data_IF_299263677193
#
_entry.id   IF_299263677193
#
_cell.length_a   1.000
_cell.length_b   1.000
_cell.length_c   1.000
_cell.angle_alpha   90.00
_cell.angle_beta   90.00
_cell.angle_gamma   90.00
#
_symmetry.space_group_name_H-M   'P 1'
#
loop_
_entity.id
_entity.type
_entity.pdbx_description
1 polymer ?
#
# COMPACT_ATOMS: atom_id res chain seq x y z
N UNK A 1 0.12 5.97 22.04
CA UNK A 1 -0.54 5.41 21.43
C UNK A 1 0.99 4.07 20.57
N UNK A 2 0.76 3.13 20.88
CA UNK A 2 1.36 2.35 20.27
C UNK A 2 2.09 2.51 18.71
N UNK A 3 2.88 2.47 18.61
CA UNK A 3 4.15 2.51 17.47
C UNK A 3 3.41 1.36 16.33
N UNK A 4 2.51 1.46 15.47
CA UNK A 4 2.39 0.70 14.12
C UNK A 4 3.80 -0.72 13.99
N UNK A 5 4.73 0.26 14.36
CA UNK A 5 5.88 -0.93 14.09
C UNK A 5 6.43 -1.83 14.96
N UNK A 6 5.73 -1.30 16.37
CA UNK A 6 5.87 -2.51 16.75
C UNK A 6 4.79 -3.42 16.93
N UNK A 7 3.20 -3.14 16.55
CA UNK A 7 2.46 -4.07 16.10
C UNK A 7 3.49 -5.40 14.87
N UNK A 8 3.58 -6.78 15.93
CA UNK A 8 3.79 -7.58 14.30
C UNK A 8 2.22 -8.95 14.60
N UNK A 9 2.50 -9.46 13.41
CA UNK A 9 1.17 -10.58 13.09
C UNK A 9 1.35 -11.57 14.34
N UNK A 10 2.40 -12.12 14.68
CA UNK A 10 2.54 -12.94 15.71
C UNK A 10 3.03 -12.85 16.75
N UNK A 11 2.74 -11.28 17.25
CA UNK A 11 3.14 -11.04 18.46
C UNK A 11 4.54 -11.49 19.72
N UNK A 12 4.55 -12.75 20.11
CA UNK A 12 5.40 -13.45 20.96
C UNK A 12 6.82 -13.46 19.92
N UNK A 13 6.36 -13.57 18.91
CA UNK A 13 7.69 -14.16 17.68
C UNK A 13 8.78 -13.24 17.76
N UNK A 14 10.09 -13.92 18.13
CA UNK A 14 11.50 -12.98 18.33
C UNK A 14 11.89 -12.84 16.78
N UNK A 15 10.92 -12.69 15.60
CA UNK A 15 11.44 -12.78 13.98
C UNK A 15 10.90 -11.19 13.99
N UNK A 16 11.56 -10.46 12.84
CA UNK A 16 11.67 -9.00 12.89
C UNK A 16 10.26 -9.27 12.31
N UNK A 17 9.64 -7.88 12.11
CA UNK A 17 8.25 -7.56 11.82
C UNK A 17 8.13 -7.36 10.05
N UNK A 18 8.96 -7.44 9.19
CA UNK A 18 9.08 -8.07 8.21
C UNK A 18 9.02 -9.35 7.72
N UNK A 19 9.76 -10.22 8.06
CA UNK A 19 9.58 -11.94 8.62
C UNK A 19 7.99 -12.35 8.54
N UNK A 20 7.85 -11.98 9.52
CA UNK A 20 6.52 -12.34 10.19
C UNK A 20 5.18 -11.71 8.85
N UNK A 21 5.52 -10.68 8.57
CA UNK A 21 4.46 -10.05 7.83
C UNK A 21 4.71 -11.05 6.46
N UNK A 22 5.97 -11.07 5.93
CA UNK A 22 6.29 -11.98 4.65
C UNK A 22 5.61 -13.39 4.64
N UNK A 23 5.87 -13.76 6.08
CA UNK A 23 4.57 -15.11 6.28
C UNK A 23 3.61 -15.38 6.33
N UNK A 24 3.15 -14.64 6.77
CA UNK A 24 1.24 -14.07 7.18
C UNK A 24 1.02 -13.72 5.67
N UNK A 25 1.90 -13.24 4.99
CA UNK A 25 0.81 -13.11 3.70
C UNK A 25 1.19 -14.22 2.97
N UNK A 26 2.21 -15.19 2.96
CA UNK A 26 2.36 -15.95 1.61
C UNK A 26 1.43 -17.06 2.41
N UNK A 27 0.94 -17.43 3.45
CA UNK A 27 -0.15 -18.09 4.39
C UNK A 27 -1.55 -17.66 4.23
N UNK A 28 -1.83 -16.27 3.66
CA UNK A 28 -3.26 -15.84 3.50
C UNK A 28 -3.60 -15.86 1.61
N UNK A 29 -2.49 -15.83 0.75
CA UNK A 29 -2.26 -15.28 -0.33
C UNK A 29 -3.19 -15.76 -1.13
N UNK A 30 -3.84 -17.46 -1.13
CA UNK A 30 -4.74 -17.66 -2.05
C UNK A 30 -5.88 -17.25 -1.50
N UNK A 31 -6.60 -16.92 -0.15
CA UNK A 31 -7.67 -16.39 -0.28
C UNK A 31 -7.49 -14.79 -0.23
N UNK A 32 -6.49 -13.86 -0.55
CA UNK A 32 -6.37 -12.84 -0.06
C UNK A 32 -7.36 -12.04 -0.68
N UNK A 33 -7.17 -12.16 -2.34
CA UNK A 33 -8.36 -11.27 -3.00
C UNK A 33 -9.75 -11.58 -2.68
N UNK A 34 -10.32 -12.67 -2.57
CA UNK A 34 -11.53 -12.99 -2.36
C UNK A 34 -11.85 -12.18 -0.68
N UNK A 35 -10.93 -12.51 0.02
CA UNK A 35 -11.69 -12.17 1.54
C UNK A 35 -11.91 -10.02 0.97
N UNK A 36 -10.54 -9.77 1.08
CA UNK A 36 -10.28 -8.16 0.34
C UNK A 36 -11.72 -7.47 -0.24
N UNK A 37 -12.09 -8.63 -1.30
CA UNK A 37 -13.85 -8.16 -1.81
C UNK A 37 -14.72 -8.41 -0.70
N UNK A 38 -14.75 -9.69 -0.10
CA UNK A 38 -16.03 -9.92 1.03
C UNK A 38 -15.77 -8.93 2.04
N UNK A 39 -14.55 -8.48 2.49
CA UNK A 39 -14.43 -7.63 3.41
C UNK A 39 -14.83 -6.09 3.52
N UNK A 40 -14.95 -5.98 2.50
CA UNK A 40 -14.44 -4.25 1.79
C UNK A 40 -16.21 -4.16 1.12
N UNK A 41 -16.84 -5.69 0.66
CA UNK A 41 -18.20 -5.30 -0.31
C UNK A 41 -17.76 -5.43 -1.48
N UNK A 42 -16.65 -5.13 -1.85
CA UNK A 42 -15.87 -4.91 -3.22
C UNK A 42 -15.75 -3.52 -3.05
N UNK A 43 -16.00 -2.39 -2.12
CA UNK A 43 -15.61 -1.24 -2.52
C UNK A 43 -14.08 -0.69 -3.09
N UNK A 44 -13.34 -1.59 -2.37
CA UNK A 44 -11.90 -1.76 -2.55
C UNK A 44 -11.77 -1.56 -3.66
N UNK A 45 -12.01 -1.87 -4.92
CA UNK A 45 -12.39 -1.14 -6.60
C UNK A 45 -12.56 -0.19 -6.57
N UNK A 46 -13.28 0.71 -5.75
CA UNK A 46 -14.18 1.76 -5.85
C UNK A 46 -12.94 2.93 -5.72
N UNK A 47 -11.78 2.20 -4.48
CA UNK A 47 -10.75 3.27 -4.11
C UNK A 47 -10.12 2.71 -4.98
N UNK A 48 -9.33 2.17 -5.70
CA UNK A 48 -8.30 1.92 -6.99
C UNK A 48 -8.16 2.60 -7.85
N UNK A 49 -9.92 2.29 -8.04
CA UNK A 49 -10.36 3.10 -9.36
C UNK A 49 -10.28 4.65 -9.26
N UNK A 50 -10.92 5.54 -7.90
CA UNK A 50 -10.15 6.61 -7.77
C UNK A 50 -9.34 7.31 -7.86
N UNK A 51 -8.08 6.21 -6.87
CA UNK A 51 -6.80 6.42 -6.87
C UNK A 51 -5.94 6.65 -8.26
N UNK A 52 -6.16 5.55 -9.32
CA UNK A 52 -5.65 5.75 -10.43
C UNK A 52 -6.29 6.72 -11.42
N UNK A 53 -7.69 7.20 -10.87
CA UNK A 53 -7.88 8.67 -11.94
C UNK A 53 -7.36 9.81 -11.19
N UNK A 54 -6.69 9.86 -10.13
CA UNK A 54 -5.77 10.85 -9.85
C UNK A 54 -4.81 10.88 -10.11
N UNK A 55 -3.91 9.61 -10.64
CA UNK A 55 -2.50 9.46 -11.06
C UNK A 55 -2.37 9.93 -12.61
N UNK A 56 -4.22 9.73 -13.24
CA UNK A 56 -3.96 9.67 -14.70
C UNK A 56 -3.97 11.58 -14.79
N UNK A 57 -3.95 12.54 -13.78
CA UNK A 57 -3.65 13.96 -14.18
C UNK A 57 -1.84 14.33 -14.04
N UNK A 58 -1.33 13.29 -13.38
CA UNK A 58 0.13 13.61 -13.37
C UNK A 58 1.05 12.87 -14.43
N UNK A 59 2.31 13.31 -14.41
CA UNK A 59 2.97 11.99 -15.71
C UNK A 59 2.98 10.53 -14.52
N UNK A 60 3.00 9.63 -15.80
CA UNK A 60 2.92 8.13 -15.07
C UNK A 60 3.57 6.92 -16.21
N UNK A 61 4.78 7.49 -17.11
CA UNK A 61 4.93 6.75 -17.98
C UNK A 61 6.16 5.39 -17.12
N UNK A 62 6.79 5.35 -15.89
CA UNK A 62 7.21 4.52 -15.46
C UNK A 62 7.05 4.38 -13.76
N UNK A 63 5.77 3.42 -13.48
CA UNK A 63 5.58 3.54 -12.39
C UNK A 63 6.06 2.40 -11.45
N UNK A 64 6.37 2.97 -10.15
CA UNK A 64 6.76 1.44 -9.26
C UNK A 64 5.17 1.52 -8.04
N UNK A 65 4.74 0.25 -8.49
CA UNK A 65 3.89 -0.05 -7.18
C UNK A 65 4.41 -0.79 -6.28
N UNK A 66 4.88 -0.50 -4.80
CA UNK A 66 5.23 -0.79 -3.35
C UNK A 66 4.25 -1.86 -2.42
N UNK A 67 4.60 -2.76 -2.31
CA UNK A 67 3.65 -4.02 -1.38
C UNK A 67 2.26 -4.01 -2.34
N UNK A 68 2.98 -4.81 -3.68
CA UNK A 68 1.71 -4.75 -4.72
C UNK A 68 0.84 -6.20 -5.09
N UNK A 69 1.29 -6.90 -3.83
CA UNK A 69 0.56 -7.86 -3.42
C UNK A 69 0.55 -8.76 -4.43
N UNK A 70 -0.79 -9.47 -4.62
CA UNK A 70 -1.23 -9.95 -6.18
C UNK A 70 -1.47 -9.09 -7.53
N UNK A 71 -0.96 -7.81 -7.48
CA UNK A 71 -0.77 -6.95 -8.84
C UNK A 71 -2.09 -6.27 -9.24
N UNK A 72 -3.60 -6.51 -8.23
CA UNK A 72 -4.74 -5.69 -8.36
C UNK A 72 -4.51 -4.22 -9.07
N UNK A 73 -3.45 -3.33 -8.02
CA UNK A 73 -3.54 -2.16 -8.35
C UNK A 73 -2.46 -1.49 -9.73
N UNK A 74 -1.53 -2.59 -9.90
CA UNK A 74 -0.49 -2.67 -10.99
C UNK A 74 -1.40 -2.63 -12.69
N UNK A 75 -2.11 -4.19 -12.17
CA UNK A 75 -3.05 -4.43 -13.51
C UNK A 75 -4.14 -3.34 -13.84
N UNK A 76 -4.65 -2.83 -12.81
CA UNK A 76 -5.53 -1.59 -12.92
C UNK A 76 -4.40 -0.20 -13.80
N UNK A 77 -3.32 0.06 -12.91
CA UNK A 77 -3.19 1.09 -13.80
C UNK A 77 -2.68 0.97 -15.27
N UNK A 78 -1.66 -0.21 -15.49
CA UNK A 78 -1.54 -0.61 -17.21
C UNK A 78 -2.65 -0.67 -17.75
N UNK A 79 -4.06 -1.17 -17.53
CA UNK A 79 -4.70 -1.66 -18.14
C UNK A 79 -6.03 0.17 -18.02
N UNK A 80 -5.59 1.09 -17.70
CA UNK A 80 -6.33 2.54 -17.45
C UNK A 80 -5.39 3.75 -18.18
N UNK A 81 -4.14 3.65 -17.65
CA UNK A 81 -3.21 4.85 -17.79
C UNK A 81 -2.54 4.77 -19.27
N UNK A 82 -2.44 3.55 -19.59
CA UNK A 82 -1.63 3.60 -20.84
C UNK A 82 -0.15 3.32 -20.36
N UNK A 83 0.66 3.21 -19.42
CA UNK A 83 2.22 3.79 -18.79
C UNK A 83 3.02 2.63 -19.67
N UNK A 84 4.33 3.27 -19.83
CA UNK A 84 5.56 2.63 -20.76
C UNK A 84 5.96 1.10 -19.82
N UNK A 85 5.58 1.35 -18.34
CA UNK A 85 6.42 0.53 -17.57
C UNK A 85 5.44 0.61 -16.22
N UNK A 86 4.88 -0.76 -15.14
CA UNK A 86 4.45 -0.70 -14.19
C UNK A 86 5.59 -2.09 -13.68
N UNK A 87 6.29 -1.22 -12.80
CA UNK A 87 7.15 -2.39 -11.87
C UNK A 87 6.36 -2.41 -10.27
N UNK A 88 5.86 -3.60 -10.21
CA UNK A 88 5.49 -4.15 -8.88
C UNK A 88 6.58 -5.01 -8.04
N UNK A 89 6.94 -4.48 -6.25
CA UNK A 89 7.65 -5.03 -5.65
C UNK A 89 6.60 -5.33 -4.61
N UNK A 90 6.79 -6.74 -3.81
CA UNK A 90 6.10 -7.43 -2.96
C UNK A 90 7.32 -8.56 -2.11
N UNK A 91 7.37 -8.41 -0.85
CA UNK A 91 7.96 -9.38 -0.01
C UNK A 91 7.58 -10.73 0.07
N UNK A 92 6.39 -10.64 -0.36
CA UNK A 92 5.58 -12.11 -0.57
C UNK A 92 5.77 -12.87 -1.75
N UNK A 93 6.31 -14.12 -1.76
CA UNK A 93 6.51 -15.08 -3.16
C UNK A 93 5.63 -15.13 -3.11
N UNK A 94 4.79 -16.19 -2.38
CA UNK A 94 3.23 -16.31 -2.97
C UNK A 94 2.11 -15.24 -3.25
N UNK A 95 2.36 -13.87 -2.98
CA UNK A 95 1.54 -13.01 -3.62
C UNK A 95 2.09 -12.84 -5.20
N UNK A 96 3.27 -12.44 -5.09
CA UNK A 96 3.97 -12.13 -6.77
C UNK A 96 3.63 -13.47 -7.64
N UNK A 97 3.71 -14.78 -7.35
CA UNK A 97 3.12 -15.76 -8.41
C UNK A 97 1.75 -16.00 -8.33
N UNK A 98 1.10 -15.58 -7.44
CA UNK A 98 -0.47 -14.88 -7.86
C UNK A 98 -0.39 -13.89 -9.35
N UNK A 99 0.02 -12.86 -8.70
CA UNK A 99 0.04 -11.69 -9.46
C UNK A 99 0.86 -11.86 -10.88
N UNK A 100 1.04 -12.66 -10.80
CA UNK A 100 2.10 -13.09 -12.02
C UNK A 100 0.98 -13.67 -13.25
N UNK A 101 0.38 -14.59 -12.19
CA UNK A 101 -0.55 -15.22 -13.28
C UNK A 101 -1.91 -14.23 -13.61
N UNK A 102 -2.11 -13.02 -12.78
CA UNK A 102 -3.05 -12.39 -12.96
C UNK A 102 -3.00 -11.16 -14.54
N UNK A 103 -1.39 -10.94 -14.28
CA UNK A 103 -1.01 -10.36 -15.20
C UNK A 103 -1.12 -10.66 -16.54
N UNK A 104 -0.65 -12.26 -16.87
CA UNK A 104 -0.82 -13.32 -17.67
C UNK A 104 -2.09 -13.23 -18.39
N UNK A 105 -3.28 -13.48 -17.18
CA UNK A 105 -4.37 -13.95 -17.63
C UNK A 105 -5.01 -12.45 -17.99
N UNK A 106 -4.32 -11.20 -17.62
CA UNK A 106 -4.90 -10.28 -18.38
C UNK A 106 -4.04 -9.56 -19.42
N UNK A 107 -3.03 -10.58 -20.38
CA UNK A 107 -1.97 -10.40 -21.55
C UNK A 107 -1.23 -8.81 -21.08
N UNK A 108 -0.41 -8.37 -20.04
CA UNK A 108 -0.26 -7.13 -19.56
C UNK A 108 1.12 -7.75 -19.31
N UNK A 109 1.47 -8.58 -19.63
CA UNK A 109 3.47 -9.46 -19.52
C UNK A 109 4.25 -7.84 -20.27
N UNK A 110 3.71 -7.22 -21.12
CA UNK A 110 4.92 -6.47 -21.97
C UNK A 110 4.79 -5.21 -21.35
N UNK A 111 3.99 -5.15 -20.21
CA UNK A 111 3.91 -3.33 -19.30
C UNK A 111 4.30 -3.61 -18.08
N UNK A 112 4.02 -5.40 -17.36
CA UNK A 112 3.55 -5.27 -16.30
C UNK A 112 4.63 -6.49 -15.37
N UNK A 113 5.40 -5.86 -14.77
CA UNK A 113 6.20 -6.98 -14.30
C UNK A 113 6.48 -6.76 -12.77
N UNK A 114 6.46 -8.29 -12.25
CA UNK A 114 6.04 -8.12 -10.73
C UNK A 114 7.27 -9.10 -9.78
N UNK A 115 8.14 -8.77 -9.15
CA UNK A 115 9.27 -9.15 -8.43
C UNK A 115 9.25 -9.04 -7.01
N UNK A 116 10.04 -9.51 -6.60
CA UNK A 116 10.52 -9.47 -4.81
C UNK A 116 11.55 -8.71 -4.56
N UNK A 117 10.95 -7.80 -3.62
CA UNK A 117 11.67 -6.98 -3.26
C UNK A 117 11.25 -5.86 -1.75
N UNK A 118 12.12 -5.68 -1.09
CA UNK A 118 12.12 -4.55 0.39
C UNK A 118 11.75 -2.94 -0.42
N UNK A 119 10.74 -2.64 0.60
CA UNK A 119 10.34 -1.42 -0.02
C UNK A 119 11.30 -0.42 0.80
N UNK A 120 11.72 -1.14 2.36
CA UNK A 120 12.86 -0.46 3.02
C UNK A 120 14.43 -0.10 2.33
N UNK A 121 14.74 -1.07 1.14
CA UNK A 121 15.94 -1.13 0.08
C UNK A 121 15.29 -1.44 -0.74
N UNK A 122 14.74 -0.39 -1.51
CA UNK A 122 14.34 -0.56 -2.98
C UNK A 122 15.35 -1.06 -4.25
N UNK A 123 15.77 -1.83 -5.00
CA UNK A 123 16.49 -2.42 -5.92
C UNK A 123 16.54 -1.39 -7.81
N UNK A 124 16.46 0.00 -7.17
CA UNK A 124 15.93 0.91 -8.57
C UNK A 124 17.46 1.89 -7.69
N UNK A 125 17.71 2.61 -8.93
CA UNK A 125 18.25 3.95 -8.73
C UNK A 125 17.66 4.90 -8.31
N UNK A 126 18.38 6.22 -7.89
CA UNK A 126 17.53 7.27 -7.87
C UNK A 126 17.08 8.01 -8.95
N UNK A 127 15.40 8.44 -8.53
CA UNK A 127 14.73 9.11 -9.90
C UNK A 127 14.61 8.69 -11.26
N UNK A 128 14.27 7.04 -10.87
CA UNK A 128 13.76 6.00 -11.96
C UNK A 128 12.35 6.19 -12.24
N UNK A 129 11.24 6.55 -11.26
CA UNK A 129 9.53 6.81 -11.73
C UNK A 129 9.10 7.86 -11.69
N UNK A 130 8.34 7.80 -12.36
CA UNK A 130 7.40 9.79 -12.18
C UNK A 130 6.47 9.51 -11.51
N UNK A 131 5.62 7.46 -10.99
CA UNK A 131 4.87 7.54 -9.81
C UNK A 131 5.32 6.81 -9.41
N UNK A 132 5.27 6.75 -7.85
CA UNK A 132 5.07 5.31 -6.89
C UNK A 132 3.79 5.22 -6.08
N UNK A 133 3.69 4.41 -6.12
CA UNK A 133 2.28 3.87 -5.45
C UNK A 133 2.19 2.87 -4.28
N UNK A 134 1.60 2.96 -3.13
CA UNK A 134 1.46 1.45 -2.59
C UNK A 134 -0.08 1.76 -1.97
N UNK A 135 -1.02 0.46 -2.12
CA UNK A 135 -2.44 0.67 -1.46
C UNK A 135 -2.36 -1.20 -0.36
N UNK A 136 -2.44 -0.22 0.63
CA UNK A 136 -2.75 -0.94 1.89
C UNK A 136 -1.62 -2.04 2.70
N UNK A 137 -0.53 -1.18 1.75
CA UNK A 137 0.84 -1.57 2.82
C UNK A 137 1.67 -1.18 3.76
N UNK A 138 1.28 0.49 3.61
CA UNK A 138 2.07 1.21 4.76
C UNK A 138 2.01 0.58 6.15
N UNK A 139 0.85 0.23 6.88
CA UNK A 139 0.69 0.24 8.04
C UNK A 139 1.77 -1.98 8.08
N UNK A 140 2.30 -2.20 7.24
CA UNK A 140 2.50 -3.39 7.26
C UNK A 140 4.29 -2.88 7.43
N UNK A 141 4.93 -1.98 7.38
CA UNK A 141 6.32 -1.50 7.02
C UNK A 141 7.23 -2.11 8.49
N UNK A 142 7.81 -2.38 8.12
CA UNK A 142 8.73 -2.36 9.49
C UNK A 142 9.35 -0.88 10.20
N UNK A 143 9.85 0.20 9.42
CA UNK A 143 10.05 1.77 9.14
C UNK A 143 9.30 2.18 8.29
N UNK A 144 8.25 3.27 8.97
CA UNK A 144 7.17 3.79 7.80
C UNK A 144 8.35 4.77 7.19
N UNK A 145 9.11 5.54 7.63
CA UNK A 145 9.73 6.87 7.51
C UNK A 145 10.32 6.16 6.52
N UNK A 146 11.66 5.20 6.31
CA UNK A 146 12.52 4.73 5.78
C UNK A 146 12.00 4.26 4.26
N UNK A 147 10.73 3.36 4.55
CA UNK A 147 9.97 3.52 3.19
C UNK A 147 9.54 4.55 2.30
N UNK A 148 9.14 5.98 3.35
CA UNK A 148 8.77 7.10 2.53
C UNK A 148 10.07 7.55 2.16
N UNK A 149 11.05 7.44 2.60
CA UNK A 149 12.28 7.91 1.95
C UNK A 149 13.10 7.16 0.89
N UNK A 150 12.70 5.73 1.26
CA UNK A 150 13.10 5.31 -0.15
C UNK A 150 12.19 5.38 -1.60
N UNK A 151 10.95 5.70 -1.29
CA UNK A 151 9.62 6.30 -2.04
C UNK A 151 10.10 7.45 -2.62
N UNK A 152 10.77 8.00 -1.97
CA UNK A 152 11.34 9.89 -2.29
C UNK A 152 12.68 9.81 -3.12
N UNK A 153 13.96 8.56 -2.98
CA UNK A 153 14.58 8.72 -3.42
C UNK A 153 14.20 8.42 -4.72
N UNK A 154 13.87 7.01 -5.14
CA UNK A 154 13.64 6.28 -6.60
C UNK A 154 12.37 7.49 -7.39
N UNK A 155 11.62 8.41 -6.95
CA UNK A 155 11.27 9.20 -7.69
C UNK A 155 11.24 10.40 -8.33
N UNK A 156 11.53 10.40 -9.63
CA UNK A 156 11.63 11.62 -10.67
C UNK A 156 11.23 13.15 -9.39
N UNK A 157 11.92 14.28 -9.47
CA UNK A 157 11.86 15.43 -9.18
C UNK A 157 10.53 15.95 -9.69
N UNK A 158 9.39 16.11 -9.00
CA UNK A 158 8.25 16.91 -10.17
C UNK A 158 7.22 15.25 -9.96
N UNK A 159 7.56 14.17 -9.93
CA UNK A 159 6.78 12.63 -9.71
C UNK A 159 5.77 12.96 -9.02
N UNK A 160 4.94 11.82 -8.61
CA UNK A 160 3.80 11.86 -7.96
C UNK A 160 3.68 10.52 -7.09
N UNK A 161 3.95 10.96 -5.85
CA UNK A 161 3.70 9.24 -4.57
C UNK A 161 1.95 9.36 -4.10
N UNK A 162 1.82 8.38 -4.58
CA UNK A 162 -0.33 7.89 -4.41
C UNK A 162 -0.36 6.71 -3.44
N UNK A 163 -0.26 6.65 -2.32
CA UNK A 163 -0.86 6.11 -1.13
C UNK A 163 -2.44 6.23 -0.66
N UNK A 164 -3.16 4.42 -0.94
CA UNK A 164 -3.94 3.81 -0.18
C UNK A 164 -3.69 3.51 0.94
N UNK A 165 -4.82 3.99 1.75
CA UNK A 165 -4.28 2.74 3.05
C UNK A 165 -5.99 2.80 4.18
N UNK A 166 -6.35 2.13 4.84
CA UNK A 166 -7.24 1.82 5.58
C UNK A 166 -7.37 3.13 6.48
N UNK A 167 -8.33 3.10 7.05
CA UNK A 167 -8.23 4.31 8.45
C UNK A 167 -9.41 4.04 9.02
N UNK A 168 -9.53 4.99 9.87
CA UNK A 168 -10.49 4.78 11.12
C UNK A 168 -11.42 5.84 11.14
N UNK A 169 -12.92 6.14 10.94
CA UNK A 169 -13.78 6.94 10.77
C UNK A 169 -13.43 7.75 11.43
N UNK A 170 -13.73 8.83 12.08
CA UNK A 170 -13.87 9.96 12.59
C UNK A 170 -15.12 10.55 13.40
N UNK A 171 -15.88 10.27 12.37
CA UNK A 171 -17.75 10.35 12.59
C UNK A 171 -18.11 9.76 14.05
N UNK A 172 -18.49 10.26 15.25
CA UNK A 172 -18.77 9.95 16.42
C UNK A 172 -20.51 8.72 16.20
N UNK A 173 -20.73 8.92 14.89
CA UNK A 173 -21.74 8.04 14.31
C UNK A 173 -21.51 6.71 13.91
N UNK A 174 -20.43 7.16 13.07
CA UNK A 174 -19.71 6.06 11.89
C UNK A 174 -19.44 4.85 12.73
N UNK A 175 -18.38 5.44 13.76
CA UNK A 175 -16.81 4.64 14.50
C UNK A 175 -17.12 3.56 15.17
N UNK A 176 -18.53 3.93 16.22
CA UNK A 176 -19.04 2.44 16.61
C UNK A 176 -19.40 1.23 15.69
N UNK A 177 -20.29 1.21 14.73
CA UNK A 177 -20.38 0.55 13.49
C UNK A 177 -19.23 -0.39 12.76
N UNK A 178 -18.22 0.76 12.56
CA UNK A 178 -16.88 0.81 11.88
C UNK A 178 -16.36 -0.82 13.22
N UNK A 179 -16.14 -0.27 14.44
CA UNK A 179 -15.50 -0.99 15.44
C UNK A 179 -16.32 -1.99 15.66
N UNK A 180 -17.26 -2.40 15.67
CA UNK A 180 -18.42 -3.71 15.68
C UNK A 180 -17.87 -4.14 14.42
N UNK A 181 -17.85 -3.46 13.18
CA UNK A 181 -18.10 -4.63 12.09
C UNK A 181 -16.42 -5.35 11.72
N UNK A 182 -14.76 -4.82 12.78
CA UNK A 182 -13.60 -4.71 12.28
C UNK A 182 -13.25 -5.58 13.40
N UNK A 183 -13.68 -5.20 14.70
CA UNK A 183 -14.00 -6.24 15.90
C UNK A 183 -14.02 -7.55 16.05
N UNK A 184 -15.48 -7.70 14.99
CA UNK A 184 -15.91 -9.14 15.59
C UNK A 184 -16.49 -9.57 14.38
N UNK A 185 -16.91 -8.88 13.19
CA UNK A 185 -17.65 -9.35 11.80
C UNK A 185 -16.16 -9.94 11.33
N UNK A 186 -15.15 -9.19 11.10
CA UNK A 186 -14.46 -9.74 10.36
C UNK A 186 -13.19 -10.83 10.46
N UNK A 187 -13.17 -10.81 12.12
CA UNK A 187 -12.24 -11.57 12.82
C UNK A 187 -12.91 -13.16 12.36
N UNK A 188 -14.68 -12.91 12.50
CA UNK A 188 -15.17 -14.06 12.55
C UNK A 188 -15.52 -14.71 11.25
N UNK A 189 -15.36 -13.67 9.84
CA UNK A 189 -15.03 -14.09 8.70
C UNK A 189 -14.06 -15.57 8.67
N UNK A 190 -12.86 -14.48 8.88
CA UNK A 190 -11.53 -15.10 8.63
C UNK A 190 -11.06 -15.89 9.24
N UNK A 191 -11.68 -16.20 10.51
CA UNK A 191 -11.63 -17.82 11.20
C UNK A 191 -12.51 -19.04 10.09
N UNK A 192 -13.66 -18.74 9.41
CA UNK A 192 -13.99 -19.23 8.89
C UNK A 192 -13.51 -19.69 7.12
N UNK A 193 -12.70 -18.87 6.30
CA UNK A 193 -12.25 -18.78 5.26
C UNK A 193 -11.07 -19.10 5.18
N UNK A 194 -9.88 -18.49 6.50
CA UNK A 194 -8.59 -18.57 6.36
C UNK A 194 -8.09 -19.58 7.48
N UNK A 195 -7.11 -20.36 7.36
CA UNK A 195 -6.31 -21.15 7.97
C UNK A 195 -5.42 -19.87 9.35
N UNK A 196 -5.19 -19.19 8.61
CA UNK A 196 -4.46 -18.21 9.70
C UNK A 196 -5.40 -17.11 10.24
N UNK A 197 -5.91 -17.30 11.94
CA UNK A 197 -7.04 -16.42 12.32
C UNK A 197 -6.26 -15.24 12.63
N UNK A 198 -4.66 -15.21 12.98
CA UNK A 198 -3.82 -14.39 13.44
C UNK A 198 -3.83 -12.83 12.59
N UNK A 199 -3.52 -13.19 11.35
CA UNK A 199 -3.79 -11.94 10.24
C UNK A 199 -5.06 -11.42 10.22
N UNK A 200 -6.61 -11.86 11.21
CA UNK A 200 -7.54 -11.12 11.09
C UNK A 200 -7.59 -10.46 12.31
N UNK A 201 -6.65 -10.88 13.30
CA UNK A 201 -6.69 -9.97 14.38
C UNK A 201 -5.74 -9.03 14.38
N UNK A 202 -4.74 -9.03 13.38
CA UNK A 202 -3.70 -8.16 13.44
C UNK A 202 -4.40 -6.86 12.31
N UNK A 203 -5.32 -7.01 11.35
CA UNK A 203 -5.84 -6.17 10.70
C UNK A 203 -6.20 -4.91 11.68
N UNK A 204 -7.23 -5.33 12.22
CA UNK A 204 -7.73 -3.96 12.83
C UNK A 204 -6.63 -3.78 14.14
N UNK A 205 -5.94 -4.09 14.34
CA UNK A 205 -5.05 -2.89 15.25
C UNK A 205 -4.08 -2.71 14.56
N UNK A 206 -3.36 -3.24 13.42
CA UNK A 206 -2.51 -2.09 12.61
C UNK A 206 -3.10 -0.83 11.71
N UNK A 207 -4.28 -1.43 11.47
CA UNK A 207 -5.28 -0.04 10.78
C UNK A 207 -5.47 0.77 12.01
N UNK A 208 -5.68 0.53 13.26
CA UNK A 208 -5.71 1.54 14.00
C UNK A 208 -4.40 2.65 15.25
N UNK A 209 -3.33 1.58 14.72
CA UNK A 209 -2.25 2.24 15.12
C UNK A 209 -1.34 3.05 13.79
N UNK A 210 -1.53 2.93 12.34
CA UNK A 210 -1.00 3.59 11.54
C UNK A 210 -1.18 5.14 11.82
N UNK A 211 -0.16 5.87 11.07
CA UNK A 211 -0.37 7.10 11.14
C UNK A 211 -1.57 7.08 9.79
N UNK A 212 -2.49 8.18 10.57
CA UNK A 212 -3.54 8.52 9.80
C UNK A 212 -3.90 10.35 9.47
N UNK A 213 -4.71 10.87 8.33
CA UNK A 213 -4.63 12.22 8.31
C UNK A 213 -3.41 12.91 8.13
N UNK A 214 -3.37 14.22 9.34
CA UNK A 214 -2.32 15.24 9.20
C UNK A 214 -1.27 13.92 9.47
N UNK A 215 -1.16 13.26 10.68
CA UNK A 215 0.25 12.88 10.84
C UNK A 215 0.42 11.48 9.53
N UNK A 216 -0.24 11.01 8.95
CA UNK A 216 0.53 10.53 7.64
C UNK A 216 1.10 11.38 6.62
N UNK A 217 0.24 12.67 6.35
CA UNK A 217 0.95 13.71 5.70
C UNK A 217 2.34 14.42 6.59
N UNK A 218 2.18 14.61 8.13
CA UNK A 218 3.55 15.17 8.10
C UNK A 218 4.82 14.26 7.90
N UNK A 219 4.24 13.15 8.06
CA UNK A 219 5.88 11.86 7.69
C UNK A 219 5.73 11.59 6.23
N UNK A 220 4.97 12.22 5.65
CA UNK A 220 5.35 12.35 4.52
C UNK A 220 6.11 13.80 3.60
N UNK A 221 5.76 14.70 4.69
CA UNK A 221 6.56 16.30 4.29
C UNK A 221 8.24 15.88 4.91
N UNK A 222 8.31 14.84 6.36
CA UNK A 222 9.46 14.77 7.15
C UNK A 222 9.80 13.65 5.85
N UNK A 223 10.32 13.12 4.75
CA UNK A 223 10.80 12.28 4.07
C UNK A 223 11.12 13.10 2.99
N UNK A 224 10.60 14.50 2.46
CA UNK A 224 10.54 15.60 1.30
C UNK A 224 9.98 15.70 0.39
N UNK A 225 8.32 15.13 0.50
CA UNK A 225 7.59 15.34 -0.45
C UNK A 225 6.30 16.41 -0.06
N UNK A 226 5.99 17.49 -1.18
CA UNK A 226 5.87 18.40 -1.00
C UNK A 226 4.05 18.57 -1.23
N UNK A 227 3.26 19.12 -0.34
CA UNK A 227 2.20 19.35 -0.48
C UNK A 227 0.94 18.05 0.08
N UNK A 228 1.97 16.97 0.72
CA UNK A 228 0.78 15.77 1.16
C UNK A 228 -0.97 16.58 1.51
N UNK A 229 -1.30 15.91 0.53
CA UNK A 229 -2.89 15.49 1.18
C UNK A 229 -3.51 14.17 1.76
N UNK A 230 -4.14 14.54 2.50
CA UNK A 230 -5.58 13.64 2.78
C UNK A 230 -6.62 13.86 2.04
N UNK A 231 -7.24 12.51 1.66
CA UNK A 231 -8.41 12.61 0.85
C UNK A 231 -9.29 11.66 1.19
N UNK A 232 -9.93 11.58 2.57
CA UNK A 232 -11.47 10.54 3.01
C UNK A 232 -12.15 9.99 2.06
N UNK A 233 -12.25 8.41 2.14
CA UNK A 233 -13.16 7.69 1.41
C UNK A 233 -14.06 7.23 2.28
N UNK A 234 -15.51 7.34 1.68
CA UNK A 234 -16.39 6.14 2.53
C UNK A 234 -16.58 6.40 3.97
N UNK A 235 -16.79 7.55 3.92
CA UNK A 235 -17.32 8.11 5.62
C UNK A 235 -15.89 8.10 6.00
N UNK A 236 -14.68 8.07 5.80
CA UNK A 236 -13.02 7.46 6.63
C UNK A 236 -12.94 6.52 6.90
N UNK A 237 -13.18 5.20 6.20
CA UNK A 237 -12.70 3.95 6.59
C UNK A 237 -11.64 3.90 5.35
N UNK A 238 -11.04 5.07 4.50
CA UNK A 238 -9.66 4.39 3.61
C UNK A 238 -9.81 5.81 3.20
N UNK A 239 -8.43 6.13 3.12
CA UNK A 239 -7.48 7.52 3.21
C UNK A 239 -7.22 7.18 1.75
N UNK A 240 -7.06 8.34 0.67
CA UNK A 240 -5.71 8.48 -0.39
C UNK A 240 -4.83 9.48 0.06
N UNK A 241 -3.48 9.25 0.16
CA UNK A 241 -2.44 10.59 0.56
C UNK A 241 -1.76 10.56 -0.68
N UNK A 242 -1.49 11.67 -1.41
CA UNK A 242 -1.20 11.92 -2.40
C UNK A 242 0.20 13.18 -2.26
N UNK A 243 1.14 13.34 -2.71
CA UNK A 243 1.79 14.15 -2.21
C UNK A 243 2.91 14.32 -4.16
N UNK A 244 3.60 15.47 -4.09
CA UNK A 244 4.85 15.24 -5.38
C UNK A 244 5.95 15.48 -4.50
N UNK A 245 7.02 15.07 -5.56
CA UNK A 245 8.98 15.39 -5.47
C UNK A 245 9.27 16.94 -5.85
N UNK A 246 9.71 17.58 -4.90
CA UNK A 246 9.57 19.10 -5.31
C UNK A 246 10.97 19.10 -6.17
N UNK A 247 10.34 19.52 -7.95
CA UNK A 247 11.47 19.83 -8.60
C UNK A 247 12.48 20.57 -8.83
N UNK A 248 13.05 21.22 -7.49
CA UNK A 248 13.53 22.23 -7.20
C UNK A 248 15.37 21.49 -6.13
N UNK A 249 15.29 20.24 -6.49
CA UNK A 249 16.43 19.37 -6.24
C UNK A 249 17.22 19.47 -7.16
N UNK A 250 17.71 20.14 -8.14
CA UNK A 250 19.09 20.07 -8.51
C UNK A 250 20.04 21.14 -8.83
N UNK A 251 21.06 20.57 -7.96
CA UNK A 251 22.33 21.34 -7.70
C UNK A 251 22.25 22.23 -6.19
N UNK A 252 23.13 21.16 -5.64
CA UNK A 252 24.07 21.39 -4.87
C UNK A 252 25.75 20.39 -4.66
N UNK A 253 26.06 19.86 -6.01
CA UNK A 253 26.88 19.14 -5.94
C UNK A 253 27.45 19.07 -6.95
N UNK A 254 28.33 20.18 -7.40
CA UNK A 254 28.78 20.71 -8.12
C UNK A 254 29.77 21.81 -7.50
N UNK A 255 31.13 21.80 -6.73
CA UNK A 255 31.48 22.32 -6.68
C UNK A 255 33.47 21.44 -6.04
#
# INVERSE_FOLDING_TARGET
MQDVENITPYGTDSRDKAEQVREMFDAIAPAYDFMNRAMTFGIDRLWRRKAVKMLASAHHDEILDIATGTGDLAIRMAGTLDPLSVVGVDLSEEMIEIGRRKVSDAKLNEVVTLGIGDCLLLPFPDSTFDAVTCAYGVRNFADIEAGYREMHRVLRPGGTVLIIELSTPQSSVVRPFYNFYTRTVIPTIGRIVSKDVRAYSYLPESIAAVPQGDAMCALLSAAGFDAPRAIPLTFGTCTIYIAKKNISQRKTDSY
#
